data_IF_201866430808
#
_entry.id   IF_201866430808
#
_cell.length_a   1.000
_cell.length_b   1.000
_cell.length_c   1.000
_cell.angle_alpha   90.00
_cell.angle_beta   90.00
_cell.angle_gamma   90.00
#
_symmetry.space_group_name_H-M   'P 1'
#
loop_
_entity.id
_entity.type
_entity.pdbx_description
1 polymer ?
#
# COMPACT_ATOMS: atom_id res chain seq x y z
N UNK A 1 9.64 -0.41 21.57
CA UNK A 1 8.29 0.32 21.12
C UNK A 1 7.94 0.16 19.64
N UNK A 2 6.91 -0.84 19.15
CA UNK A 2 6.51 -0.93 17.66
C UNK A 2 6.74 0.16 16.71
N UNK A 3 7.31 0.28 15.42
CA UNK A 3 7.44 1.41 14.97
C UNK A 3 6.13 1.14 13.97
N UNK A 4 4.68 1.74 14.47
CA UNK A 4 3.42 1.71 13.67
C UNK A 4 3.71 2.03 12.32
N UNK A 5 3.18 1.11 11.37
CA UNK A 5 3.03 1.72 10.20
C UNK A 5 2.06 1.90 9.32
N UNK A 6 1.61 2.91 9.37
CA UNK A 6 0.69 3.12 8.64
C UNK A 6 0.70 3.10 7.34
N UNK A 7 -0.13 2.69 6.51
CA UNK A 7 -0.23 2.33 4.79
C UNK A 7 1.02 2.74 4.13
N UNK A 8 1.23 3.75 4.32
CA UNK A 8 2.58 4.31 3.55
C UNK A 8 3.60 3.41 3.56
N UNK A 9 3.91 3.14 4.86
CA UNK A 9 5.01 2.54 5.46
C UNK A 9 4.98 0.97 5.49
N UNK A 10 4.17 0.34 5.73
CA UNK A 10 4.12 -0.91 5.09
C UNK A 10 3.70 -1.05 3.35
N UNK A 11 3.22 -0.58 2.73
CA UNK A 11 3.83 -0.07 1.29
C UNK A 11 5.07 -0.08 0.93
N UNK A 12 5.69 0.90 1.63
CA UNK A 12 7.10 1.17 1.40
C UNK A 12 8.51 -0.02 2.06
N UNK A 13 7.64 -0.84 2.81
CA UNK A 13 8.74 -1.67 3.95
C UNK A 13 8.35 -3.01 2.03
N UNK A 14 7.17 -3.21 1.82
CA UNK A 14 7.06 -4.24 0.82
C UNK A 14 7.43 -3.96 -0.40
N UNK A 15 7.19 -2.59 -0.97
CA UNK A 15 7.69 -2.43 -2.30
C UNK A 15 9.38 -2.18 -2.36
N UNK A 16 9.95 -2.19 -1.02
CA UNK A 16 11.56 -1.80 -1.20
C UNK A 16 12.11 -3.04 -0.67
N UNK A 17 11.31 -4.23 -0.55
CA UNK A 17 11.78 -5.66 -0.09
C UNK A 17 12.92 -5.22 1.31
N UNK A 18 12.09 -4.51 1.97
CA UNK A 18 12.69 -4.11 3.58
C UNK A 18 14.25 -3.16 3.26
N UNK A 19 13.56 -2.16 2.33
CA UNK A 19 14.58 -1.70 2.13
C UNK A 19 16.17 -1.70 0.87
N UNK A 20 16.09 -3.07 0.38
CA UNK A 20 16.75 -3.47 -0.55
C UNK A 20 16.99 -2.72 -2.25
N UNK A 21 15.74 -2.00 -2.23
CA UNK A 21 15.64 -1.25 -3.61
C UNK A 21 14.92 0.12 -2.82
N UNK A 22 15.47 1.29 -3.63
CA UNK A 22 15.68 2.53 -3.75
C UNK A 22 13.68 3.27 -3.14
N UNK A 23 13.33 4.07 -2.38
CA UNK A 23 11.76 4.34 -2.45
C UNK A 23 11.85 5.18 -3.74
N UNK A 24 12.70 5.63 -4.46
CA UNK A 24 12.49 6.70 -5.52
C UNK A 24 11.93 5.39 -6.99
N UNK A 25 12.44 4.26 -6.60
CA UNK A 25 11.93 3.05 -7.72
C UNK A 25 11.01 2.95 -7.54
N UNK A 26 9.83 2.86 -5.82
CA UNK A 26 9.19 2.35 -5.22
C UNK A 26 7.51 2.97 -5.66
N UNK A 27 8.64 4.44 -5.94
CA UNK A 27 7.51 5.70 -5.94
C UNK A 27 7.34 5.96 -7.85
N UNK A 28 8.44 5.65 -7.97
CA UNK A 28 8.25 5.89 -9.95
C UNK A 28 7.42 4.29 -10.36
N UNK A 29 7.62 3.32 -9.72
CA UNK A 29 6.47 2.21 -10.05
C UNK A 29 5.01 2.66 -9.93
N UNK A 30 4.69 2.88 -8.83
CA UNK A 30 3.07 3.39 -8.48
C UNK A 30 2.83 4.54 -9.60
N UNK A 31 3.66 5.37 -9.76
CA UNK A 31 3.41 6.58 -11.09
C UNK A 31 2.60 5.87 -12.20
N UNK A 32 4.12 5.06 -12.75
CA UNK A 32 3.97 4.32 -13.97
C UNK A 32 2.38 3.54 -13.83
N UNK A 33 2.10 2.79 -12.75
CA UNK A 33 0.46 1.98 -12.70
C UNK A 33 -0.54 2.93 -12.65
N UNK A 34 -0.25 3.89 -11.97
CA UNK A 34 -1.68 4.70 -11.67
C UNK A 34 -1.89 6.08 -12.96
N UNK A 35 -0.73 6.06 -13.67
CA UNK A 35 -0.66 7.35 -14.70
C UNK A 35 -0.09 8.32 -13.84
N UNK A 36 0.43 8.58 -12.62
CA UNK A 36 -0.05 10.08 -12.10
C UNK A 36 1.68 10.09 -11.99
N UNK A 37 2.42 11.57 -11.47
CA UNK A 37 3.47 12.22 -11.42
C UNK A 37 3.93 12.57 -10.11
N UNK A 38 3.44 11.90 -9.20
CA UNK A 38 4.08 12.19 -7.32
C UNK A 38 5.81 12.34 -7.23
N UNK A 39 5.60 13.53 -6.55
CA UNK A 39 7.13 13.77 -6.26
C UNK A 39 7.60 12.98 -4.72
N UNK A 40 8.83 13.24 -5.18
CA UNK A 40 9.16 12.31 -3.14
C UNK A 40 8.92 12.95 -2.21
N UNK A 41 8.80 13.47 -2.35
CA UNK A 41 8.45 14.61 -1.12
C UNK A 41 6.42 14.56 -0.69
N UNK A 42 5.78 13.69 -1.88
CA UNK A 42 4.76 13.93 -1.55
C UNK A 42 4.30 12.74 -0.89
N UNK A 43 5.46 11.45 -1.01
CA UNK A 43 4.93 10.24 0.13
C UNK A 43 5.23 10.58 1.81
N UNK A 44 6.42 11.78 1.70
CA UNK A 44 6.45 11.95 3.28
C UNK A 44 5.43 12.70 3.96
N UNK A 45 4.71 13.52 2.95
CA UNK A 45 3.54 14.14 3.44
C UNK A 45 2.49 13.60 3.59
N UNK A 46 1.93 12.82 2.55
CA UNK A 46 0.91 11.22 3.24
C UNK A 46 1.48 10.35 4.44
N UNK A 47 2.80 10.15 4.73
CA UNK A 47 3.25 9.59 5.77
C UNK A 47 3.13 10.51 7.15
N UNK A 48 3.46 11.62 6.71
CA UNK A 48 3.22 12.54 8.22
C UNK A 48 1.88 12.93 8.12
N UNK A 49 0.67 12.73 7.39
CA UNK A 49 -0.68 13.19 7.49
C UNK A 49 -0.75 14.17 7.16
N UNK A 50 -0.07 15.24 6.31
CA UNK A 50 0.14 16.74 5.96
C UNK A 50 -0.90 16.53 4.98
N UNK A 51 -1.24 15.62 3.99
CA UNK A 51 -1.96 15.54 3.08
C UNK A 51 -2.97 14.85 3.22
N UNK A 52 -3.91 13.74 2.86
CA UNK A 52 -5.04 12.94 2.83
C UNK A 52 -4.67 12.01 1.68
N UNK A 53 -4.18 10.58 1.58
CA UNK A 53 -3.50 9.93 0.28
C UNK A 53 -5.18 9.89 -0.38
N UNK A 54 -4.35 9.81 -1.76
CA UNK A 54 -5.93 9.75 -2.43
C UNK A 54 -6.51 8.57 -2.49
N UNK A 55 -7.51 7.92 -2.82
CA UNK A 55 -8.38 6.88 -2.58
C UNK A 55 -7.75 5.82 -3.64
N UNK A 56 -7.82 6.09 -4.98
CA UNK A 56 -6.86 4.97 -6.14
C UNK A 56 -5.58 4.55 -4.93
N UNK A 57 -4.97 5.56 -4.73
CA UNK A 57 -3.61 5.76 -4.34
C UNK A 57 -3.60 4.71 -2.68
N UNK A 58 -4.43 4.62 -1.91
CA UNK A 58 -4.88 3.52 -0.85
C UNK A 58 -4.81 2.29 -1.07
N UNK A 59 -6.21 2.50 -2.46
CA UNK A 59 -6.38 0.84 -3.15
C UNK A 59 -5.00 0.34 -3.35
N UNK A 60 -4.14 0.28 -4.46
CA UNK A 60 -3.00 0.30 -4.43
C UNK A 60 -1.94 0.16 -3.47
N UNK A 61 -2.10 0.75 -2.47
CA UNK A 61 -0.96 0.40 -1.92
C UNK A 61 -1.35 -0.88 -0.66
N UNK A 62 -2.75 -0.77 -0.23
CA UNK A 62 -3.54 -1.79 0.12
C UNK A 62 -3.26 -3.25 -0.55
N UNK A 63 -3.29 -3.31 -1.74
CA UNK A 63 -3.13 -4.47 -2.70
C UNK A 63 -2.23 -4.69 -2.16
N UNK A 64 -1.20 -4.38 -2.51
CA UNK A 64 0.41 -4.39 -2.57
C UNK A 64 0.89 -4.70 -0.62
N UNK A 65 0.44 -4.44 0.04
CA UNK A 65 0.81 -4.92 1.53
C UNK A 65 -0.26 -5.38 2.36
N UNK A 66 -1.44 -5.63 2.27
CA UNK A 66 -2.35 -6.46 3.03
C UNK A 66 -2.33 -7.52 3.33
N UNK A 67 -0.88 -8.62 2.52
CA UNK A 67 -0.94 -9.75 2.89
C UNK A 67 0.28 -9.56 3.89
N UNK A 68 1.20 -8.98 3.84
CA UNK A 68 2.41 -8.68 4.77
C UNK A 68 1.78 -7.77 6.27
N UNK A 69 0.80 -7.07 6.26
CA UNK A 69 0.22 -6.28 7.40
C UNK A 69 -1.07 -7.65 8.51
N UNK A 70 -1.46 -8.24 7.44
CA UNK A 70 -1.98 -10.16 8.22
C UNK A 70 -0.99 -10.66 9.14
N UNK A 71 0.20 -11.05 8.31
CA UNK A 71 1.25 -11.27 8.65
C UNK A 71 2.14 -11.02 9.98
N UNK A 72 2.05 -9.44 10.27
CA UNK A 72 2.98 -8.94 10.76
C UNK A 72 1.83 -8.50 11.94
N UNK A 73 0.60 -8.72 11.78
CA UNK A 73 -0.18 -9.14 13.17
C UNK A 73 -0.71 -10.16 13.39
N UNK A 74 0.39 -11.73 12.96
CA UNK A 74 0.35 -12.19 13.70
C UNK A 74 -0.85 -13.82 12.94
N UNK A 75 -1.72 -12.61 11.83
CA UNK A 75 -2.47 -13.62 11.26
C UNK A 75 -1.88 -14.66 10.07
N UNK A 76 -2.58 -15.51 9.37
CA UNK A 76 -2.58 -16.22 8.50
C UNK A 76 -3.14 -15.74 7.15
N UNK A 77 -2.34 -16.03 6.10
CA UNK A 77 -3.37 -15.55 4.62
C UNK A 77 -3.10 -17.06 4.18
N UNK A 78 -4.16 -17.60 3.70
CA UNK A 78 -3.85 -18.89 2.79
C UNK A 78 -3.11 -19.16 1.80
N UNK A 79 -1.88 -20.26 1.99
CA UNK A 79 -1.03 -20.38 0.87
C UNK A 79 -1.34 -20.68 -0.39
N UNK A 80 -2.69 -21.29 -0.21
CA UNK A 80 -3.84 -21.80 -1.70
C UNK A 80 -4.35 -21.55 -1.95
N UNK A 81 -4.52 -20.28 -1.88
CA UNK A 81 -5.54 -19.05 -1.99
C UNK A 81 -5.02 -17.45 -2.70
N UNK A 82 -4.41 -17.67 -3.62
CA UNK A 82 -3.68 -16.62 -4.52
C UNK A 82 -4.84 -14.78 -4.55
N UNK A 83 -5.48 -15.28 -4.50
CA UNK A 83 -7.07 -14.37 -4.49
C UNK A 83 -7.27 -13.91 -3.04
N UNK A 84 -6.87 -14.45 -2.10
CA UNK A 84 -7.78 -14.22 -0.62
C UNK A 84 -7.50 -13.05 -0.30
N UNK A 85 -6.45 -12.32 -0.04
CA UNK A 85 -6.33 -11.05 -0.10
C UNK A 85 -6.96 -9.70 -1.07
N UNK A 86 -7.58 -10.38 -2.20
CA UNK A 86 -7.93 -9.45 -3.08
C UNK A 86 -9.54 -9.38 -2.83
N UNK A 87 -9.73 -10.48 -2.67
CA UNK A 87 -11.54 -10.61 -2.18
C UNK A 87 -11.44 -10.15 -0.81
N UNK A 88 -10.52 -10.10 0.46
CA UNK A 88 -10.86 -9.35 1.52
C UNK A 88 -10.57 -7.63 1.31
N UNK A 89 -9.95 -7.33 0.32
CA UNK A 89 -9.86 -5.68 0.32
C UNK A 89 -11.12 -5.53 -0.49
N UNK A 90 -11.70 -5.87 -1.64
CA UNK A 90 -12.95 -5.23 -2.50
C UNK A 90 -13.86 -5.08 -1.43
N UNK A 91 -14.30 -6.38 0.03
CA UNK A 91 -14.94 -5.94 0.61
C UNK A 91 -14.74 -4.83 1.87
N UNK A 92 -13.21 -4.35 2.01
CA UNK A 92 -13.02 -3.01 2.73
C UNK A 92 -13.49 -1.92 2.09
N UNK A 93 -12.79 -1.53 0.67
CA UNK A 93 -13.09 -0.42 0.09
C UNK A 93 -14.41 -0.28 -0.03
N UNK A 94 -14.77 1.13 -0.61
CA UNK A 94 -15.87 1.66 -0.46
C UNK A 94 -16.50 0.94 -2.03
N UNK A 95 -17.84 1.16 -2.63
CA UNK A 95 -18.29 0.62 -3.63
C UNK A 95 -17.54 1.71 -4.59
N UNK A 96 -17.66 0.91 -6.16
CA UNK A 96 -17.13 2.55 -7.27
C UNK A 96 -18.06 3.30 -7.31
N UNK A 97 -17.68 3.96 -7.40
CA UNK A 97 -18.78 5.45 -7.81
C UNK A 97 -19.44 5.03 -9.14
N UNK A 98 -20.78 4.91 -8.81
CA UNK A 98 -21.59 4.99 -10.41
C UNK A 98 -21.40 6.30 -10.84
N UNK A 99 -20.99 5.33 -12.58
CA UNK A 99 -21.04 6.47 -13.48
C UNK A 99 -22.59 7.11 -13.75
#
# INVERSE_FOLDING_TARGET
MPKPSNLIDSWLHVATAGGTHPKSEALAQLNRDLGTKYRPNRLYEWRAGTFPVPSHVQAYMLHAALSWIIQEEGGNVPEDDAGFTDRVLQRMLPPPRAK
#
